data_IF_635774118295
#
_entry.id   IF_635774118295
#
_cell.length_a   1.000
_cell.length_b   1.000
_cell.length_c   1.000
_cell.angle_alpha   90.00
_cell.angle_beta   90.00
_cell.angle_gamma   90.00
#
_symmetry.space_group_name_H-M   'P 1'
#
loop_
_entity.id
_entity.type
_entity.pdbx_description
1 polymer ?
#
# COMPACT_ATOMS: atom_id res chain seq x y z
N UNK A 1 -1.20 -18.87 -31.99
CA UNK A 1 -2.23 -17.74 -31.16
C UNK A 1 -2.18 -18.44 -29.66
N UNK A 2 -1.42 -18.62 -28.82
CA UNK A 2 -1.67 -18.66 -27.46
C UNK A 2 -2.28 -17.58 -26.49
N UNK A 3 -4.30 -17.79 -26.70
CA UNK A 3 -4.93 -17.15 -25.78
C UNK A 3 -4.32 -17.82 -24.33
N UNK A 4 -3.08 -16.78 -23.42
CA UNK A 4 -2.60 -16.56 -22.28
C UNK A 4 -3.90 -16.26 -21.84
N UNK A 5 -5.07 -16.40 -20.82
CA UNK A 5 -5.70 -15.90 -20.41
C UNK A 5 -4.83 -15.21 -19.15
N UNK A 6 -4.57 -13.87 -19.17
CA UNK A 6 -3.84 -13.02 -18.09
C UNK A 6 -4.62 -13.39 -16.88
N UNK A 7 -4.27 -14.37 -15.66
CA UNK A 7 -4.86 -14.34 -14.73
C UNK A 7 -4.68 -12.93 -13.74
N UNK A 8 -5.85 -12.02 -13.45
CA UNK A 8 -6.00 -11.10 -12.43
C UNK A 8 -5.04 -11.33 -11.51
N UNK A 9 -3.86 -10.25 -11.11
CA UNK A 9 -3.16 -10.03 -10.34
C UNK A 9 -3.92 -10.78 -8.99
N UNK A 10 -5.12 -10.09 -8.20
CA UNK A 10 -5.77 -10.89 -7.04
C UNK A 10 -5.53 -12.27 -7.42
N UNK A 11 -5.85 -12.63 -8.32
CA UNK A 11 -6.09 -14.24 -8.53
C UNK A 11 -4.59 -15.29 -8.34
N UNK A 12 -3.69 -14.71 -8.98
CA UNK A 12 -2.69 -15.55 -8.91
C UNK A 12 -1.66 -14.74 -7.58
N UNK A 13 -1.89 -13.59 -6.96
CA UNK A 13 -1.88 -13.57 -5.23
C UNK A 13 -2.51 -14.49 -4.49
N UNK A 14 -3.68 -14.48 -4.50
CA UNK A 14 -4.32 -15.25 -3.70
C UNK A 14 -4.02 -17.16 -3.93
N UNK A 15 -3.68 -17.68 -5.33
CA UNK A 15 -3.39 -18.79 -5.56
C UNK A 15 -1.73 -18.99 -5.04
N UNK A 16 -0.89 -17.99 -4.99
CA UNK A 16 0.27 -18.12 -4.50
C UNK A 16 0.58 -18.16 -3.00
N UNK A 17 0.02 -17.64 -2.16
CA UNK A 17 -0.64 -18.13 -0.56
C UNK A 17 -1.00 -19.72 -0.20
N UNK A 18 -2.25 -20.08 -0.61
CA UNK A 18 -3.05 -20.73 -1.10
C UNK A 18 -2.26 -22.06 -1.08
N UNK A 19 -1.23 -21.64 -1.72
CA UNK A 19 -0.24 -23.27 -2.78
C UNK A 19 0.59 -23.15 -1.44
N UNK A 20 0.96 -22.29 -0.27
CA UNK A 20 1.51 -22.41 0.52
C UNK A 20 0.55 -22.94 1.55
N UNK A 21 -0.20 -23.08 2.18
CA UNK A 21 -0.93 -23.76 2.85
C UNK A 21 -1.81 -22.29 3.81
N UNK A 22 -1.49 -21.10 2.78
CA UNK A 22 -2.03 -20.02 3.41
C UNK A 22 -2.89 -19.53 3.33
N UNK A 23 -3.89 -19.19 4.08
CA UNK A 23 -5.73 -18.45 3.73
C UNK A 23 -5.86 -17.43 3.62
N UNK A 24 -6.26 -16.46 2.66
CA UNK A 24 -6.15 -15.23 2.87
C UNK A 24 -7.74 -14.50 3.13
N UNK A 25 -7.75 -13.24 4.38
CA UNK A 25 -8.83 -12.69 3.78
C UNK A 25 -8.62 -11.26 4.00
N UNK A 26 -9.44 -11.30 3.24
CA UNK A 26 -9.59 -9.49 2.47
C UNK A 26 -10.72 -8.92 1.97
N UNK A 27 -11.00 -7.60 1.99
CA UNK A 27 -12.02 -6.85 1.87
C UNK A 27 -13.35 -7.11 2.12
N UNK A 28 -13.94 -7.70 2.85
CA UNK A 28 -15.14 -8.12 3.69
C UNK A 28 -15.91 -6.77 4.56
N UNK A 29 -17.14 -7.22 4.28
CA UNK A 29 -17.67 -5.88 4.63
C UNK A 29 -18.58 -6.03 5.87
N UNK A 30 -17.94 -5.33 7.16
CA UNK A 30 -18.32 -5.11 8.31
C UNK A 30 -19.60 -5.48 8.56
N UNK A 31 -20.65 -4.98 7.69
CA UNK A 31 -21.88 -5.12 7.89
C UNK A 31 -22.36 -6.84 7.56
N UNK A 32 -21.68 -7.14 7.11
CA UNK A 32 -22.17 -8.78 7.08
C UNK A 32 -21.82 -10.07 8.26
N UNK A 33 -20.76 -8.91 9.54
CA UNK A 33 -19.89 -9.99 10.10
C UNK A 33 -20.07 -8.89 11.74
N UNK A 34 -21.29 -8.70 12.57
CA UNK A 34 -21.37 -8.27 13.84
C UNK A 34 -20.24 -8.20 14.80
N UNK A 35 -19.96 -7.18 15.22
CA UNK A 35 -18.76 -7.04 15.65
C UNK A 35 -17.39 -6.74 15.33
N UNK A 36 -17.86 -6.59 14.39
CA UNK A 36 -16.62 -6.30 13.42
C UNK A 36 -16.32 -4.43 12.85
N UNK A 37 -15.53 -4.01 13.07
CA UNK A 37 -15.67 -2.54 12.17
C UNK A 37 -14.52 -2.55 11.25
N UNK A 38 -14.54 -0.93 10.48
CA UNK A 38 -14.05 -0.91 8.98
C UNK A 38 -12.90 -0.68 9.43
N UNK A 39 -11.81 -0.56 10.79
CA UNK A 39 -10.49 -0.71 11.06
C UNK A 39 -9.92 -2.52 11.02
N UNK A 40 -11.03 -3.11 10.79
CA UNK A 40 -10.78 -4.95 10.59
C UNK A 40 -10.92 -5.38 9.76
N UNK A 41 -11.69 -6.19 9.14
CA UNK A 41 -11.78 -7.49 8.00
C UNK A 41 -11.99 -6.98 6.50
N UNK A 42 -11.94 -5.12 6.77
CA UNK A 42 -12.37 -4.37 5.47
C UNK A 42 -10.16 -5.01 4.65
N UNK A 43 -9.70 -5.20 5.65
CA UNK A 43 -8.10 -5.11 5.15
C UNK A 43 -7.54 -6.55 4.41
N UNK A 44 -6.32 -6.91 3.98
CA UNK A 44 -6.20 -7.83 3.97
C UNK A 44 -4.89 -8.67 4.97
N UNK A 45 -5.43 -9.94 5.59
CA UNK A 45 -4.88 -10.38 6.31
C UNK A 45 -4.46 -11.97 6.43
N UNK A 46 -3.49 -12.35 6.63
CA UNK A 46 -2.78 -13.59 6.52
C UNK A 46 -2.88 -14.82 7.43
N UNK A 47 -3.73 -15.70 7.07
CA UNK A 47 -3.82 -16.76 7.85
C UNK A 47 -3.12 -18.31 8.20
N UNK A 48 -2.31 -18.86 8.74
CA UNK A 48 -2.04 -20.74 8.43
C UNK A 48 -2.96 -21.37 9.81
N UNK A 49 -3.28 -22.66 9.43
CA UNK A 49 -3.93 -23.46 10.31
C UNK A 49 -4.86 -22.25 11.50
N UNK A 50 -5.95 -21.44 10.93
CA UNK A 50 -6.56 -20.60 11.72
C UNK A 50 -6.15 -19.41 12.61
N UNK A 51 -4.32 -19.37 12.08
CA UNK A 51 -3.87 -18.28 13.20
C UNK A 51 -3.27 -17.05 12.12
N UNK A 52 -3.37 -16.43 12.50
CA UNK A 52 -3.45 -15.32 11.62
C UNK A 52 -1.66 -14.96 11.92
N UNK A 53 -0.75 -14.75 10.54
CA UNK A 53 0.47 -15.07 10.40
C UNK A 53 1.46 -13.74 11.15
N UNK A 54 0.94 -12.42 10.86
CA UNK A 54 1.48 -11.03 11.07
C UNK A 54 0.16 -9.99 11.43
N UNK A 55 0.51 -8.92 12.24
CA UNK A 55 -0.25 -8.20 12.75
C UNK A 55 -0.73 -7.00 12.05
N UNK A 56 0.50 -6.78 11.36
CA UNK A 56 0.98 -5.82 9.59
C UNK A 56 -0.06 -6.60 8.78
N UNK A 57 -1.39 -5.51 7.74
CA UNK A 57 -2.35 -5.88 7.20
C UNK A 57 -1.60 -5.79 6.01
N UNK A 58 -2.14 -5.98 4.66
CA UNK A 58 -1.37 -5.42 3.23
C UNK A 58 -2.78 -4.96 2.42
N UNK A 59 -2.92 -4.64 1.55
CA UNK A 59 -3.69 -3.59 0.57
C UNK A 59 -4.89 -4.77 0.41
N UNK A 60 -6.00 -4.12 0.56
CA UNK A 60 -7.43 -4.33 -0.43
C UNK A 60 -7.60 -5.19 -1.46
N UNK A 61 -8.90 -5.41 -1.85
CA UNK A 61 -8.81 -5.69 -3.07
C UNK A 61 -9.24 -4.69 -3.98
N UNK A 62 -10.50 -3.30 -3.22
CA UNK A 62 -10.02 -2.18 -4.11
C UNK A 62 -8.70 -1.61 -4.27
N UNK A 63 -7.65 -1.87 -3.84
CA UNK A 63 -6.48 -1.25 -3.76
C UNK A 63 -5.50 -1.51 -4.56
N UNK A 64 -5.66 -2.93 -4.38
CA UNK A 64 -5.53 -3.40 -5.68
C UNK A 64 -6.04 -3.22 -7.26
N UNK A 65 -7.58 -2.83 -7.22
CA UNK A 65 -7.94 -2.46 -8.41
C UNK A 65 -7.17 -0.79 -8.29
N UNK A 66 -7.31 -0.05 -7.75
CA UNK A 66 -6.39 1.26 -7.93
C UNK A 66 -4.82 1.33 -8.43
N UNK A 67 -4.74 0.35 -7.54
CA UNK A 67 -2.94 0.11 -8.38
C UNK A 67 -2.51 -0.13 -9.66
N UNK A 68 -3.64 -1.75 -9.77
CA UNK A 68 -3.41 -1.62 -11.55
C UNK A 68 -4.19 -0.85 -12.47
N UNK A 69 -4.86 0.03 -11.97
CA UNK A 69 -5.34 1.11 -12.76
C UNK A 69 -4.44 2.06 -12.87
N UNK A 70 -3.79 2.75 -12.03
CA UNK A 70 -2.21 3.66 -11.46
C UNK A 70 -1.00 2.94 -12.28
N UNK A 71 -0.95 1.46 -12.60
CA UNK A 71 0.42 1.06 -13.35
C UNK A 71 0.06 0.54 -14.67
N UNK A 72 -1.14 0.90 -15.25
CA UNK A 72 -1.72 0.90 -16.77
C UNK A 72 -1.12 2.19 -17.40
N UNK A 73 -1.07 3.23 -16.31
CA UNK A 73 -1.05 4.69 -16.57
C UNK A 73 0.78 4.87 -16.16
N UNK A 74 1.50 4.38 -15.32
CA UNK A 74 2.57 4.88 -14.72
C UNK A 74 3.33 3.31 -14.91
N UNK A 75 4.47 3.49 -15.05
CA UNK A 75 5.00 1.70 -15.34
C UNK A 75 6.15 2.40 -14.69
N UNK A 76 6.87 2.29 -12.87
CA UNK A 76 7.69 2.62 -12.58
C UNK A 76 8.47 0.86 -12.72
N UNK A 77 9.99 1.58 -12.43
CA UNK A 77 11.05 0.68 -12.61
C UNK A 77 11.83 0.40 -11.44
N UNK A 78 11.28 0.82 -10.42
CA UNK A 78 12.72 0.70 -9.21
C UNK A 78 10.88 1.19 -7.83
N UNK A 79 10.46 -0.04 -7.35
CA UNK A 79 9.45 0.57 -6.67
C UNK A 79 10.15 -0.13 -5.37
N UNK A 80 10.00 0.95 -3.98
CA UNK A 80 10.36 0.76 -2.70
C UNK A 80 9.10 0.52 -1.72
N UNK A 81 8.81 -0.18 -0.77
CA UNK A 81 7.99 -0.53 0.19
C UNK A 81 8.79 -0.28 1.01
N UNK A 82 7.73 0.67 2.18
CA UNK A 82 8.00 0.63 3.55
C UNK A 82 7.32 -0.10 4.80
N UNK A 83 7.59 -1.28 5.06
CA UNK A 83 6.25 -2.17 5.57
C UNK A 83 5.74 -3.19 5.01
N UNK A 84 6.91 -4.75 4.73
CA UNK A 84 6.59 -5.70 4.02
C UNK A 84 5.42 -6.38 4.88
N UNK A 85 5.51 -6.34 6.14
CA UNK A 85 4.46 -7.60 7.11
C UNK A 85 5.06 -8.73 6.55
N UNK A 86 4.01 -10.04 5.93
CA UNK A 86 4.41 -11.00 4.98
C UNK A 86 4.19 -11.04 3.89
N UNK A 87 4.54 -10.07 3.42
CA UNK A 87 4.71 -9.42 1.34
C UNK A 87 4.13 -9.08 0.98
N UNK A 88 2.66 -9.30 1.36
CA UNK A 88 1.53 -9.53 0.67
C UNK A 88 1.24 -7.71 -0.59
N UNK A 89 1.18 -7.06 -0.17
CA UNK A 89 1.82 -5.44 -0.81
C UNK A 89 2.97 -5.31 -1.52
N UNK A 90 4.03 -6.12 -0.90
CA UNK A 90 5.34 -6.37 -1.89
C UNK A 90 4.74 -7.48 -2.85
N UNK A 91 4.84 -8.35 -2.56
CA UNK A 91 4.59 -9.16 -3.94
C UNK A 91 3.36 -8.89 -4.94
N UNK A 92 2.40 -8.11 -4.31
CA UNK A 92 1.31 -7.38 -5.34
C UNK A 92 1.84 -6.61 -6.06
N UNK A 93 2.68 -5.92 -6.06
CA UNK A 93 3.29 -4.47 -7.02
C UNK A 93 4.37 -5.21 -7.84
N UNK A 94 4.74 -6.32 -7.56
CA UNK A 94 5.93 -7.47 -8.18
C UNK A 94 4.97 -8.13 -9.26
N UNK A 95 4.01 -8.65 -9.08
CA UNK A 95 3.35 -8.86 -10.24
C UNK A 95 2.31 -7.87 -11.01
N UNK A 96 2.23 -6.87 -10.87
CA UNK A 96 1.57 -6.03 -11.12
C UNK A 96 2.64 -4.96 -12.28
N UNK A 97 3.89 -5.37 -11.53
CA UNK A 97 5.44 -4.33 -12.60
C UNK A 97 5.79 -5.56 -12.94
N UNK A 98 5.87 -6.51 -13.65
CA UNK A 98 6.90 -7.66 -13.56
C UNK A 98 8.23 -7.26 -14.01
N UNK A 99 8.63 -6.40 -15.17
CA UNK A 99 9.93 -5.52 -15.01
C UNK A 99 10.82 -4.51 -14.07
N UNK A 100 9.69 -4.60 -12.76
CA UNK A 100 10.28 -3.46 -12.08
C UNK A 100 11.28 -4.56 -10.66
N UNK A 101 11.93 -3.48 -10.83
CA UNK A 101 12.69 -4.13 -9.23
C UNK A 101 11.51 -3.44 -8.05
N UNK A 102 11.23 -4.33 -6.80
CA UNK A 102 10.42 -4.40 -6.07
C UNK A 102 11.75 -4.41 -4.82
N UNK A 103 11.89 -3.18 -4.14
CA UNK A 103 12.61 -3.53 -2.58
C UNK A 103 11.45 -2.83 -1.49
N UNK A 104 11.42 -3.75 -0.65
CA UNK A 104 10.83 -3.73 0.52
C UNK A 104 11.64 -3.71 1.78
N UNK A 105 11.25 -2.97 3.21
CA UNK A 105 11.68 -2.76 4.09
C UNK A 105 10.71 -3.20 4.98
N UNK A 106 11.54 -3.93 6.24
CA UNK A 106 10.43 -3.99 7.54
C UNK A 106 10.97 -4.27 8.91
N UNK A 107 10.84 -3.74 10.08
CA UNK A 107 11.59 -3.10 11.32
C UNK A 107 11.43 -5.14 11.64
N UNK A 108 10.80 -5.54 11.34
CA UNK A 108 10.15 -6.70 11.95
C UNK A 108 10.43 -7.21 13.54
N UNK A 109 9.34 -6.60 14.61
CA UNK A 109 9.36 -6.57 16.16
C UNK A 109 9.19 -8.14 16.34
N UNK A 110 8.55 -9.27 15.52
CA UNK A 110 8.57 -10.57 16.05
C UNK A 110 8.83 -11.43 14.65
N UNK A 111 9.18 -12.52 15.02
CA UNK A 111 9.79 -13.63 14.49
C UNK A 111 8.87 -13.90 13.63
N UNK A 112 7.67 -13.92 13.40
CA UNK A 112 6.86 -14.11 12.33
C UNK A 112 6.98 -13.37 10.82
N UNK A 113 7.02 -11.93 11.67
CA UNK A 113 7.51 -10.71 10.41
C UNK A 113 8.97 -11.06 10.06
N UNK A 114 9.91 -11.68 10.80
CA UNK A 114 11.40 -12.11 9.59
C UNK A 114 10.57 -13.54 8.64
N UNK A 115 9.66 -14.29 9.44
CA UNK A 115 9.35 -15.02 8.44
C UNK A 115 9.22 -14.72 7.02
N UNK A 116 8.11 -13.39 7.40
CA UNK A 116 6.99 -12.79 5.81
C UNK A 116 8.39 -11.82 4.79
N UNK A 117 9.44 -11.71 5.50
CA UNK A 117 10.52 -11.01 4.82
C UNK A 117 11.29 -12.23 4.15
N UNK A 118 11.66 -13.38 4.43
CA UNK A 118 12.31 -15.01 3.29
C UNK A 118 10.88 -15.34 2.92
N UNK A 119 9.67 -15.62 3.20
CA UNK A 119 8.73 -15.96 2.27
C UNK A 119 8.48 -14.64 0.93
N UNK A 120 8.31 -13.56 1.28
CA UNK A 120 8.09 -12.44 0.30
C UNK A 120 9.72 -12.54 -0.56
N UNK A 121 10.67 -13.18 -0.26
CA UNK A 121 11.96 -12.83 -1.17
C UNK A 121 11.77 -14.36 -2.09
N UNK A 122 11.94 -15.82 -1.17
CA UNK A 122 11.04 -16.66 -1.74
C UNK A 122 10.22 -16.89 -2.89
N UNK A 123 8.92 -16.36 -2.38
CA UNK A 123 7.47 -16.09 -3.52
C UNK A 123 8.22 -15.36 -4.93
N UNK A 124 8.84 -14.14 -4.35
CA UNK A 124 9.72 -13.11 -5.75
C UNK A 124 10.34 -14.06 -6.19
N UNK A 125 11.22 -15.41 -6.05
CA UNK A 125 11.89 -15.82 -6.68
C UNK A 125 11.48 -16.84 -7.77
N UNK A 126 10.28 -17.33 -7.19
CA UNK A 126 9.25 -18.41 -7.81
C UNK A 126 8.16 -17.55 -8.75
N UNK A 127 7.97 -17.01 -8.68
CA UNK A 127 7.37 -15.25 -10.14
C UNK A 127 8.46 -15.38 -10.81
N UNK A 128 9.64 -15.60 -10.49
CA UNK A 128 10.78 -15.29 -11.65
C UNK A 128 10.63 -13.40 -11.70
N UNK A 129 10.26 -12.92 -10.06
CA UNK A 129 10.38 -11.48 -10.41
C UNK A 129 11.41 -10.56 -9.86
N UNK A 130 11.77 -9.70 -9.92
CA UNK A 130 13.27 -9.00 -9.35
C UNK A 130 12.31 -8.60 -7.81
N UNK A 131 12.69 -9.43 -6.82
CA UNK A 131 12.19 -8.57 -5.21
C UNK A 131 13.05 -8.77 -4.14
N UNK A 132 13.13 -7.88 -3.75
CA UNK A 132 13.97 -8.13 -2.11
C UNK A 132 13.70 -7.38 -0.82
N UNK A 133 13.02 -8.11 -0.56
CA UNK A 133 12.45 -7.86 1.35
C UNK A 133 13.66 -7.41 2.12
N UNK A 134 14.03 -7.10 2.91
CA UNK A 134 14.86 -6.58 3.72
C UNK A 134 14.67 -6.21 5.09
N UNK A 135 15.58 -6.71 6.21
CA UNK A 135 15.39 -6.38 7.82
C UNK A 135 16.02 -4.98 7.74
N UNK A 136 15.26 -3.91 8.17
CA UNK A 136 15.74 -2.53 8.21
C UNK A 136 14.70 -1.79 9.17
N UNK A 137 14.89 -0.73 10.00
CA UNK A 137 14.24 0.53 10.20
C UNK A 137 14.36 1.65 9.83
N UNK A 138 12.95 1.79 9.15
CA UNK A 138 12.52 2.98 8.83
C UNK A 138 12.32 3.96 9.84
N UNK A 139 12.53 5.70 9.81
CA UNK A 139 13.24 5.94 8.53
C UNK A 139 14.63 5.63 8.29
N UNK A 140 15.69 5.19 9.24
CA UNK A 140 17.00 5.14 9.45
C UNK A 140 17.77 4.38 8.89
N UNK A 141 17.28 3.73 8.18
CA UNK A 141 18.10 2.36 7.48
C UNK A 141 17.39 2.59 5.59
N UNK A 142 16.39 3.41 5.45
CA UNK A 142 16.03 4.17 3.75
C UNK A 142 16.93 3.66 2.96
N UNK A 143 18.02 5.23 3.23
CA UNK A 143 18.87 5.52 2.27
C UNK A 143 19.74 4.22 1.82
N UNK A 144 20.66 3.36 2.87
CA UNK A 144 21.43 2.33 3.41
C UNK A 144 20.97 1.26 2.31
N UNK A 145 19.37 0.81 2.68
CA UNK A 145 19.08 -0.23 1.73
C UNK A 145 18.75 0.10 0.55
N UNK A 146 18.20 1.29 0.33
CA UNK A 146 17.95 1.87 -1.23
C UNK A 146 19.33 1.89 -1.59
N UNK A 147 20.37 2.38 -1.46
CA UNK A 147 21.91 2.31 -1.89
C UNK A 147 22.58 1.23 -2.19
N UNK A 148 21.89 0.20 -1.37
CA UNK A 148 22.44 -1.60 -1.39
C UNK A 148 21.94 -2.15 -2.48
N UNK A 149 20.09 -1.67 -2.27
CA UNK A 149 19.43 -3.26 -2.91
C UNK A 149 19.15 -2.53 -4.68
N UNK A 150 18.45 -1.62 -4.32
CA UNK A 150 17.54 -0.53 -5.35
C UNK A 150 18.65 -0.81 -6.96
N UNK A 151 19.56 -0.21 -7.35
CA UNK A 151 20.44 -0.34 -8.16
C UNK A 151 19.96 1.49 -9.26
N UNK A 152 19.30 2.16 -8.50
CA UNK A 152 18.97 3.52 -8.98
C UNK A 152 18.17 4.28 -8.25
N UNK A 153 17.65 5.24 -8.38
CA UNK A 153 16.77 6.02 -7.50
C UNK A 153 15.24 5.32 -7.69
N UNK A 154 14.51 5.78 -6.89
CA UNK A 154 13.05 5.79 -6.13
C UNK A 154 12.24 5.82 -7.42
N UNK A 155 11.54 5.44 -7.67
CA UNK A 155 10.69 6.26 -9.02
C UNK A 155 9.14 5.91 -8.30
N UNK A 156 8.44 5.07 -7.40
CA UNK A 156 7.18 4.68 -6.78
C UNK A 156 7.33 4.18 -5.53
N UNK A 157 6.87 4.61 -4.22
CA UNK A 157 7.22 4.48 -3.03
C UNK A 157 5.76 4.58 -2.85
N UNK A 158 5.36 2.94 -2.14
CA UNK A 158 4.37 2.76 -0.87
C UNK A 158 4.98 3.10 0.52
N UNK A 159 4.02 3.55 1.35
CA UNK A 159 4.39 4.12 2.43
C UNK A 159 3.14 3.56 3.56
N UNK A 160 3.66 2.54 4.36
CA UNK A 160 3.04 1.49 5.05
C UNK A 160 3.70 0.83 6.23
N UNK A 161 4.77 1.71 6.72
CA UNK A 161 5.40 1.46 8.12
C UNK A 161 4.38 1.66 9.49
N UNK A 162 5.30 1.94 10.38
CA UNK A 162 4.58 2.25 11.77
C UNK A 162 2.96 3.84 11.63
N UNK A 163 2.35 3.41 12.05
CA UNK A 163 0.59 4.15 11.69
C UNK A 163 0.69 5.39 12.75
N UNK A 164 1.98 6.08 13.05
CA UNK A 164 1.62 7.87 13.11
C UNK A 164 2.08 8.87 12.27
N UNK A 165 1.44 10.08 12.69
CA UNK A 165 1.67 11.12 11.91
C UNK A 165 2.79 11.21 11.41
N UNK A 166 3.72 11.15 12.70
CA UNK A 166 5.47 11.79 12.46
C UNK A 166 5.81 10.67 11.95
N UNK A 167 5.78 9.00 12.05
CA UNK A 167 6.25 8.19 11.24
C UNK A 167 6.25 7.90 9.93
N UNK A 168 4.90 8.63 9.06
CA UNK A 168 4.08 8.92 8.38
C UNK A 168 5.09 9.60 7.25
N UNK A 169 5.22 10.85 8.13
CA UNK A 169 6.14 11.89 7.90
C UNK A 169 7.57 11.69 7.54
N UNK A 170 8.28 10.81 8.49
CA UNK A 170 9.65 10.29 8.31
C UNK A 170 10.14 9.56 7.42
N UNK A 171 9.01 8.78 6.97
CA UNK A 171 9.24 7.27 5.96
C UNK A 171 9.07 8.36 4.67
N UNK A 172 8.41 9.28 4.44
CA UNK A 172 8.05 10.17 3.07
C UNK A 172 9.20 10.92 3.04
N UNK A 173 9.72 11.97 3.65
CA UNK A 173 11.06 12.20 3.39
C UNK A 173 12.29 11.54 3.37
N UNK A 174 12.11 10.16 4.25
CA UNK A 174 13.45 9.43 4.13
C UNK A 174 13.61 8.66 2.32
N UNK A 175 12.39 8.31 2.10
CA UNK A 175 11.78 7.83 1.01
C UNK A 175 12.25 9.30 -0.44
N UNK A 176 11.17 10.36 -0.38
CA UNK A 176 11.88 11.18 -1.15
C UNK A 176 13.19 11.49 -1.59
N UNK A 177 13.96 11.94 -0.29
CA UNK A 177 15.60 12.34 -0.28
C UNK A 177 16.47 11.37 -1.53
N UNK A 178 15.99 10.25 -1.51
CA UNK A 178 16.77 9.04 -2.19
C UNK A 178 15.58 9.05 -3.75
N UNK A 179 14.58 10.02 -4.13
CA UNK A 179 13.83 9.47 -5.36
C UNK A 179 14.24 10.43 -6.41
N UNK A 180 13.57 9.81 -7.79
CA UNK A 180 13.59 10.56 -8.73
C UNK A 180 12.39 11.68 -8.65
N UNK A 181 12.87 12.42 -9.12
CA UNK A 181 12.26 14.07 -9.70
C UNK A 181 10.68 13.46 -10.06
N UNK A 182 10.09 12.26 -10.77
CA UNK A 182 8.90 11.87 -11.26
C UNK A 182 8.45 11.04 -10.09
N UNK A 183 9.10 10.67 -8.87
CA UNK A 183 8.47 9.53 -8.06
C UNK A 183 7.02 9.89 -7.72
N UNK A 184 6.55 8.84 -7.70
CA UNK A 184 5.26 8.69 -7.20
C UNK A 184 5.34 8.44 -5.40
N UNK A 185 4.58 8.73 -4.53
CA UNK A 185 4.49 8.43 -3.18
C UNK A 185 2.65 7.76 -2.98
N UNK A 186 3.02 6.53 -2.78
CA UNK A 186 1.03 5.93 -1.79
C UNK A 186 1.23 5.80 -0.58
N UNK A 187 0.11 5.93 -0.19
CA UNK A 187 -0.01 5.83 1.48
C UNK A 187 -0.98 5.16 1.97
N UNK A 188 -0.68 4.28 2.49
CA UNK A 188 -1.98 3.29 3.16
C UNK A 188 -2.15 3.47 4.22
N UNK A 189 -3.92 2.96 4.76
CA UNK A 189 -4.29 3.38 6.54
C UNK A 189 -4.40 4.61 6.54
N UNK A 190 -4.20 5.49 5.81
CA UNK A 190 -4.19 7.37 6.02
C UNK A 190 -5.89 7.27 6.62
N UNK A 191 -7.00 7.31 6.53
CA UNK A 191 -8.25 7.82 6.99
C UNK A 191 -8.32 6.87 7.83
N UNK A 192 -8.20 5.56 7.68
CA UNK A 192 -8.47 4.19 9.08
C UNK A 192 -7.88 4.67 9.94
N UNK A 193 -6.51 4.79 9.96
CA UNK A 193 -5.77 5.03 11.17
C UNK A 193 -5.49 6.33 11.38
N UNK A 194 -6.16 7.65 11.52
CA UNK A 194 -6.16 8.59 11.69
C UNK A 194 -4.63 9.32 11.51
N UNK A 195 -4.27 9.09 10.32
CA UNK A 195 -2.90 9.58 9.75
C UNK A 195 -3.43 10.95 8.56
N UNK A 196 -4.28 11.30 9.00
CA UNK A 196 -5.15 12.58 7.75
C UNK A 196 -4.40 13.80 8.14
N UNK A 197 -3.87 14.05 9.47
CA UNK A 197 -2.65 15.63 9.77
C UNK A 197 -1.43 15.28 9.53
N UNK A 198 -1.09 14.30 9.32
CA UNK A 198 0.52 13.50 8.92
C UNK A 198 0.56 14.15 7.69
N UNK A 199 -0.14 13.05 6.65
CA UNK A 199 -0.27 13.40 5.17
C UNK A 199 -1.05 14.95 5.06
N UNK A 200 -1.61 15.79 5.33
CA UNK A 200 -1.97 17.10 5.02
C UNK A 200 -0.78 17.88 5.67
N UNK A 201 0.05 17.15 6.78
CA UNK A 201 1.56 18.44 6.76
C UNK A 201 2.01 18.20 5.87
N UNK A 202 2.55 16.44 5.23
CA UNK A 202 3.04 16.49 3.79
C UNK A 202 2.53 17.22 2.80
N UNK A 203 1.79 17.13 2.32
CA UNK A 203 1.17 18.19 1.30
C UNK A 203 1.24 19.85 1.35
N UNK A 204 0.97 20.49 2.76
CA UNK A 204 1.44 21.64 2.65
C UNK A 204 3.04 21.60 2.59
N UNK A 205 3.24 21.16 3.23
CA UNK A 205 5.31 21.39 2.92
C UNK A 205 5.90 21.35 1.71
N UNK A 206 5.29 20.03 0.91
CA UNK A 206 5.38 19.79 -0.59
C UNK A 206 4.29 20.49 -1.61
N UNK A 207 4.27 21.83 -2.02
CA UNK A 207 3.45 22.35 -3.00
C UNK A 207 3.58 21.89 -3.98
N UNK A 208 4.67 21.56 -4.06
CA UNK A 208 5.13 21.11 -5.61
C UNK A 208 4.50 19.66 -6.23
N UNK A 209 3.74 19.15 -5.16
CA UNK A 209 3.08 17.82 -5.56
C UNK A 209 1.86 17.47 -5.22
N UNK A 210 0.58 17.48 -6.06
CA UNK A 210 -0.65 17.03 -6.74
C UNK A 210 -1.01 16.02 -4.89
N UNK A 211 -1.37 16.57 -4.26
CA UNK A 211 -1.38 15.33 -3.26
C UNK A 211 -3.06 15.21 -2.65
N UNK A 212 -3.36 13.96 -3.28
CA UNK A 212 -5.01 13.66 -2.56
C UNK A 212 -5.43 12.59 -1.79
N UNK A 213 -6.35 12.43 -0.89
CA UNK A 213 -6.90 11.37 -0.13
C UNK A 213 -7.74 10.03 -1.38
N UNK A 214 -7.72 9.13 -1.14
CA UNK A 214 -8.85 8.14 -1.76
C UNK A 214 -9.22 7.59 -0.70
N UNK A 215 -10.53 8.31 -0.34
CA UNK A 215 -12.03 8.11 -0.09
C UNK A 215 -12.68 6.78 -0.44
N UNK A 216 -12.79 6.13 -1.98
CA UNK A 216 -12.79 4.82 -2.56
C UNK A 216 -11.85 3.77 -1.93
N UNK A 217 -11.32 3.64 -1.61
CA UNK A 217 -9.95 2.67 -1.20
C UNK A 217 -10.90 2.35 0.47
N UNK A 218 -10.45 1.20 0.46
CA UNK A 218 -10.79 0.37 2.44
C UNK A 218 -10.38 1.60 3.18
N UNK A 219 -9.02 0.94 3.25
CA UNK A 219 -7.92 1.93 4.14
C UNK A 219 -7.89 3.77 4.19
N UNK A 220 -8.42 4.06 3.15
CA UNK A 220 -8.92 5.84 2.78
C UNK A 220 -7.09 5.40 2.50
N UNK A 221 -6.38 5.13 1.72
CA UNK A 221 -4.77 5.64 1.25
C UNK A 221 -5.12 7.14 0.45
N UNK A 222 -3.58 7.71 0.53
CA UNK A 222 -3.39 9.08 -0.03
C UNK A 222 -2.36 8.60 -1.22
N UNK A 223 -2.69 9.75 -2.13
CA UNK A 223 -1.28 9.70 -3.02
C UNK A 223 -0.91 10.59 -3.20
N UNK A 224 0.70 11.21 -3.51
CA UNK A 224 1.22 12.21 -3.94
C UNK A 224 2.32 12.01 -5.27
N UNK A 225 1.90 12.91 -6.04
CA UNK A 225 2.92 12.93 -7.22
C UNK A 225 3.23 14.01 -8.07
N UNK A 226 4.10 14.61 -8.78
CA UNK A 226 4.47 15.45 -9.35
C UNK A 226 3.64 16.10 -10.72
N UNK A 227 3.60 17.09 -10.91
CA UNK A 227 2.36 17.69 -11.98
C UNK A 227 2.95 17.34 -13.14
N UNK A 228 4.00 16.94 -13.47
CA UNK A 228 3.67 16.40 -14.67
C UNK A 228 3.61 15.00 -14.80
N UNK A 229 2.76 14.42 -14.13
CA UNK A 229 2.05 13.12 -14.15
C UNK A 229 0.69 13.19 -14.13
N UNK A 230 0.15 14.58 -14.08
CA UNK A 230 -1.21 14.89 -13.59
C UNK A 230 -2.33 14.37 -14.97
N UNK A 231 -1.29 14.13 -16.13
CA UNK A 231 -2.29 13.89 -17.44
C UNK A 231 -2.28 12.17 -17.17
N UNK A 232 -1.43 11.42 -16.62
CA UNK A 232 -1.49 9.98 -16.39
C UNK A 232 -2.26 9.57 -15.65
N UNK A 233 -1.80 10.50 -14.03
CA UNK A 233 -2.47 10.21 -12.95
C UNK A 233 -3.69 10.77 -12.64
N UNK A 234 -3.50 11.80 -12.95
CA UNK A 234 -4.74 12.80 -12.16
C UNK A 234 -6.02 12.10 -12.41
N UNK A 235 -6.60 11.61 -13.80
CA UNK A 235 -7.86 10.88 -13.69
C UNK A 235 -7.96 10.29 -12.61
N UNK A 236 -6.76 8.57 -12.71
CA UNK A 236 -6.69 7.94 -11.89
C UNK A 236 -7.50 7.77 -10.31
N UNK A 237 -6.28 9.25 -9.93
CA UNK A 237 -6.49 9.49 -8.21
C UNK A 237 -8.29 10.25 -7.85
N UNK A 238 -8.48 11.00 -9.07
CA UNK A 238 -9.72 11.60 -9.31
C UNK A 238 -10.74 10.37 -9.18
N UNK A 239 -10.69 9.41 -9.76
CA UNK A 239 -11.83 8.27 -9.90
C UNK A 239 -11.59 7.29 -8.34
N UNK A 240 -10.67 7.43 -7.50
CA UNK A 240 -10.86 7.26 -6.37
C UNK A 240 -10.80 8.18 -4.95
N UNK A 241 -10.66 9.10 -5.32
CA UNK A 241 -11.01 10.62 -4.20
C UNK A 241 -12.40 10.52 -4.40
N UNK A 242 -12.84 11.89 -3.50
CA UNK A 242 -14.03 12.39 -3.33
C UNK A 242 -14.17 14.20 -3.40
N UNK A 243 -14.96 14.38 -3.45
CA UNK A 243 -14.55 16.17 -3.49
C UNK A 243 -14.94 16.43 -1.85
N UNK A 244 -14.54 17.62 -1.71
CA UNK A 244 -14.11 18.00 -0.31
C UNK A 244 -15.65 18.44 0.33
N UNK A 245 -16.83 18.72 -1.13
CA UNK A 245 -17.68 19.21 -0.33
C UNK A 245 -18.64 18.26 -0.13
N UNK A 246 -18.42 17.25 -1.20
CA UNK A 246 -19.30 15.62 -0.50
C UNK A 246 -18.87 15.03 0.89
N UNK A 247 -17.63 15.00 1.02
CA UNK A 247 -16.70 14.30 2.15
C UNK A 247 -17.30 15.31 3.74
N UNK A 248 -17.25 16.57 3.63
CA UNK A 248 -18.21 16.91 4.71
C UNK A 248 -19.53 17.17 4.83
N UNK A 249 -20.27 17.01 3.76
CA UNK A 249 -21.98 16.09 3.78
C UNK A 249 -21.54 15.00 4.68
N UNK A 250 -20.94 14.08 3.73
CA UNK A 250 -21.56 12.71 4.59
C UNK A 250 -20.79 12.85 5.75
N UNK A 251 -19.90 12.92 6.26
CA UNK A 251 -19.84 13.61 7.97
C UNK A 251 -20.77 14.54 8.79
N UNK A 252 -21.10 15.11 8.18
CA UNK A 252 -22.51 15.64 8.59
C UNK A 252 -23.79 15.15 8.66
N UNK A 253 -24.27 14.13 7.68
CA UNK A 253 -25.13 13.44 7.57
C UNK A 253 -24.91 12.35 8.84
N UNK A 254 -24.10 11.52 8.46
CA UNK A 254 -23.15 10.52 9.70
C UNK A 254 -23.29 10.69 11.07
N UNK A 255 -22.67 12.06 11.46
CA UNK A 255 -22.98 13.00 12.70
C UNK A 255 -24.51 12.85 13.67
N UNK A 256 -25.55 13.21 12.20
CA UNK A 256 -26.51 13.32 12.40
C UNK A 256 -27.62 12.15 12.68
N UNK A 257 -27.39 11.13 12.09
CA UNK A 257 -27.93 9.61 12.06
C UNK A 257 -27.33 9.24 13.22
N UNK A 258 -26.15 9.10 13.97
CA UNK A 258 -25.71 8.81 15.29
C UNK A 258 -26.47 9.67 16.50
N UNK A 259 -26.77 11.09 16.10
CA UNK A 259 -27.44 11.81 17.10
C UNK A 259 -28.84 11.23 17.29
N UNK A 260 -29.62 10.62 16.16
CA UNK A 260 -30.82 10.28 16.35
C UNK A 260 -30.66 8.57 16.66
N UNK A 261 -29.88 7.92 17.23
CA UNK A 261 -29.85 6.82 18.25
C UNK A 261 -29.59 6.43 18.92
N UNK A 262 -29.53 7.79 19.70
CA UNK A 262 -29.64 7.88 21.41
C UNK A 262 -31.00 8.26 21.59
#
# INVERSE_FOLDING_TARGET
MENRWHMSVFLELLSLYEDNGITVQTSLSPGHFPGFGSQDIPFTYMFRDGQQLCEGGGIAFAEIAFLEHLFSAFQPERIFVVGNAFGWSTLALAIMNPSARVVAIDSCPTETEEQGIAFANEMGARLGRDVRAAKGKSPEDVPSIIAREMGGPVDFALIDGWHTNEAQRADFEACKAVADGRCVYVFHDVINLLLADGFAAIARDNPQLASTLLFRTPSGMAISYPPALEAEIGPIARAFTETDERVRALWEEGRARRGEAT
#
